data_IF_052082378247
#
_entry.id   IF_052082378247
#
_cell.length_a   1.000
_cell.length_b   1.000
_cell.length_c   1.000
_cell.angle_alpha   90.00
_cell.angle_beta   90.00
_cell.angle_gamma   90.00
#
_symmetry.space_group_name_H-M   'P 1'
#
loop_
_entity.id
_entity.type
_entity.pdbx_description
1 polymer ?
#
# COMPACT_ATOMS: atom_id res chain seq x y z
N UNK A 1 21.86 -0.27 33.21
CA UNK A 1 20.60 0.41 33.21
C UNK A 1 20.56 0.94 31.99
N UNK A 2 20.88 0.82 30.84
CA UNK A 2 20.88 1.21 29.38
C UNK A 2 20.16 -0.02 28.93
N UNK A 3 20.37 -1.23 29.30
CA UNK A 3 19.98 -2.88 28.54
C UNK A 3 18.27 -2.87 29.13
N UNK A 4 18.08 -2.53 30.63
CA UNK A 4 16.25 -2.29 30.69
C UNK A 4 15.55 -1.70 29.86
N UNK A 5 16.17 -0.53 29.40
CA UNK A 5 15.61 0.46 28.13
C UNK A 5 15.75 -0.09 26.60
N UNK A 6 16.42 -1.50 26.15
CA UNK A 6 16.62 -1.85 25.29
C UNK A 6 17.57 -1.16 24.61
N UNK A 7 18.81 -0.66 25.39
CA UNK A 7 19.51 0.13 24.54
C UNK A 7 20.81 -0.74 24.76
N UNK A 8 21.73 -0.92 23.74
CA UNK A 8 23.16 -1.34 24.05
C UNK A 8 23.87 -0.44 23.65
N UNK A 9 25.12 -0.36 24.18
CA UNK A 9 26.38 0.46 23.93
C UNK A 9 27.45 0.06 24.18
N UNK A 10 28.11 0.16 22.85
CA UNK A 10 29.39 -0.41 22.36
C UNK A 10 30.53 0.11 23.02
N UNK A 11 30.32 1.20 24.09
CA UNK A 11 31.41 1.73 24.67
C UNK A 11 30.86 2.47 25.82
N UNK A 12 31.53 3.06 27.13
CA UNK A 12 31.06 3.76 27.84
C UNK A 12 30.95 5.46 28.02
N UNK A 13 31.80 5.13 26.84
CA UNK A 13 32.50 7.06 26.23
C UNK A 13 31.20 7.57 24.91
N UNK A 14 30.44 6.06 24.23
CA UNK A 14 29.19 6.69 23.68
C UNK A 14 28.25 7.21 24.73
N UNK A 15 27.76 6.56 25.84
CA UNK A 15 27.12 6.84 26.89
C UNK A 15 27.14 8.20 27.02
N UNK A 16 28.49 8.60 27.48
CA UNK A 16 28.77 10.13 27.99
C UNK A 16 28.31 10.79 26.90
N UNK A 17 29.05 10.53 25.41
CA UNK A 17 28.88 11.39 24.16
C UNK A 17 27.37 11.57 23.86
N UNK A 18 25.99 10.51 24.41
CA UNK A 18 24.58 10.67 24.02
C UNK A 18 24.30 11.60 25.14
N UNK A 19 25.01 11.81 26.03
CA UNK A 19 24.37 13.18 27.65
C UNK A 19 24.25 14.30 27.13
N UNK A 20 25.85 14.90 26.08
CA UNK A 20 26.04 16.01 25.75
C UNK A 20 25.70 16.51 24.03
N UNK A 21 24.55 15.73 23.59
CA UNK A 21 24.37 15.80 22.68
C UNK A 21 23.01 17.04 22.40
N UNK A 22 22.97 18.40 21.60
CA UNK A 22 22.35 19.17 21.65
C UNK A 22 21.47 18.92 20.09
N UNK A 23 21.70 18.52 19.34
CA UNK A 23 21.05 17.57 18.07
C UNK A 23 20.46 16.42 17.55
N UNK A 24 19.32 15.87 17.66
CA UNK A 24 19.27 14.54 17.20
C UNK A 24 18.33 14.81 15.95
N UNK A 25 19.17 13.86 14.68
CA UNK A 25 18.73 13.41 13.53
C UNK A 25 18.35 11.87 13.15
N UNK A 26 17.31 12.01 13.74
CA UNK A 26 16.77 10.25 13.11
C UNK A 26 15.76 9.99 12.11
N UNK A 27 16.39 8.95 12.00
CA UNK A 27 15.32 8.22 10.22
C UNK A 27 13.99 8.18 11.01
N UNK A 28 13.07 8.21 9.76
CA UNK A 28 11.59 8.07 9.57
C UNK A 28 11.43 6.96 9.80
N UNK A 29 11.63 5.84 8.56
CA UNK A 29 11.06 4.83 8.42
C UNK A 29 11.42 3.83 9.65
N UNK A 30 10.68 2.97 10.29
CA UNK A 30 11.13 1.91 11.37
C UNK A 30 11.54 2.30 12.37
N UNK A 31 11.93 3.64 12.52
CA UNK A 31 12.45 4.77 13.84
C UNK A 31 11.33 5.28 14.62
N UNK A 32 10.50 6.33 13.79
CA UNK A 32 9.51 6.81 13.86
C UNK A 32 8.23 6.14 13.70
N UNK A 33 8.57 5.79 12.71
CA UNK A 33 7.23 4.75 12.45
C UNK A 33 7.21 3.65 12.30
N UNK A 34 6.45 2.66 12.16
CA UNK A 34 6.01 1.41 12.11
C UNK A 34 7.36 0.59 11.06
N UNK A 35 7.84 1.26 10.34
CA UNK A 35 8.84 1.06 8.88
C UNK A 35 7.74 0.25 7.75
N UNK A 36 6.41 0.05 7.98
CA UNK A 36 5.44 -0.60 6.93
C UNK A 36 4.55 0.55 6.71
N UNK A 37 4.27 0.84 5.23
CA UNK A 37 3.20 1.41 5.40
C UNK A 37 1.49 0.48 5.26
N UNK A 38 0.40 1.24 5.66
CA UNK A 38 -0.31 0.76 5.45
C UNK A 38 -2.14 1.41 4.67
N UNK A 39 -2.69 0.51 4.41
CA UNK A 39 -3.60 0.69 3.65
C UNK A 39 -4.45 1.96 4.64
N UNK A 40 -4.85 3.04 4.41
CA UNK A 40 -5.88 3.82 4.83
C UNK A 40 -7.37 4.23 4.31
N UNK A 41 -7.20 4.00 2.78
CA UNK A 41 -8.22 4.55 1.90
C UNK A 41 -8.60 4.21 0.75
N UNK A 42 -9.55 3.84 0.21
CA UNK A 42 -9.67 3.62 -1.43
C UNK A 42 -10.06 4.90 -2.22
N UNK A 43 -10.21 4.88 -3.13
CA UNK A 43 -9.88 5.90 -3.79
C UNK A 43 -10.49 5.99 -4.58
N UNK A 44 -11.51 5.71 -5.21
CA UNK A 44 -12.45 5.39 -6.69
C UNK A 44 -12.27 6.82 -7.80
N UNK A 45 -11.91 6.20 -9.30
CA UNK A 45 -11.98 6.80 -9.80
C UNK A 45 -14.01 7.10 -10.44
N UNK A 46 -13.94 8.19 -11.01
CA UNK A 46 -15.72 8.59 -11.40
C UNK A 46 -16.44 7.39 -11.99
N UNK A 47 -17.38 7.17 -11.45
CA UNK A 47 -18.45 5.95 -11.58
C UNK A 47 -17.95 4.44 -11.44
N UNK A 48 -16.89 4.39 -9.94
CA UNK A 48 -16.45 3.52 -9.63
C UNK A 48 -16.80 3.28 -8.25
N UNK A 49 -17.54 2.45 -7.67
CA UNK A 49 -17.62 2.81 -5.92
C UNK A 49 -16.98 1.90 -5.13
N UNK A 50 -16.74 3.09 -3.77
CA UNK A 50 -15.39 2.73 -3.23
C UNK A 50 -15.63 0.91 -2.65
N UNK A 51 -16.88 0.51 -2.53
CA UNK A 51 -17.40 -1.40 -2.24
C UNK A 51 -16.54 -2.04 -3.83
N UNK A 52 -16.37 -1.45 -4.52
CA UNK A 52 -16.26 -1.97 -5.97
C UNK A 52 -14.46 -1.88 -5.71
N UNK A 53 -13.98 -1.19 -5.65
CA UNK A 53 -12.95 -0.90 -5.31
C UNK A 53 -12.41 -1.74 -4.24
N UNK A 54 -12.61 -1.63 -3.61
CA UNK A 54 -12.13 -2.40 -2.12
C UNK A 54 -12.07 -3.61 -2.18
N UNK A 55 -13.05 -4.22 -2.62
CA UNK A 55 -13.70 -5.71 -3.46
C UNK A 55 -11.91 -6.29 -4.34
N UNK A 56 -12.20 -5.63 -5.34
CA UNK A 56 -11.14 -5.85 -6.38
C UNK A 56 -9.16 -5.44 -5.42
N UNK A 57 -9.51 -4.42 -4.70
CA UNK A 57 -7.95 -4.51 -4.18
C UNK A 57 -7.78 -5.62 -3.08
N UNK A 58 -8.80 -6.11 -2.28
CA UNK A 58 -8.79 -7.27 -1.70
C UNK A 58 -8.66 -8.77 -2.08
N UNK A 59 -9.10 -8.47 -2.97
CA UNK A 59 -8.59 -10.18 -4.16
C UNK A 59 -7.36 -10.24 -4.82
N UNK A 60 -6.98 -9.18 -5.42
CA UNK A 60 -5.60 -8.91 -5.94
C UNK A 60 -4.80 -8.62 -4.80
N UNK A 61 -4.49 -8.30 -2.94
CA UNK A 61 -3.91 -8.61 -2.08
C UNK A 61 -4.10 -9.79 -1.54
N UNK A 62 -4.88 -10.98 -1.80
CA UNK A 62 -4.52 -12.22 -1.04
C UNK A 62 -3.04 -12.97 -1.18
N UNK A 63 -2.69 -12.38 -2.38
CA UNK A 63 -1.28 -13.51 -2.28
C UNK A 63 -0.24 -12.49 -2.25
N UNK A 64 -0.46 -11.22 -1.76
CA UNK A 64 0.68 -10.14 -1.45
C UNK A 64 1.08 -10.61 -0.48
N UNK A 65 1.98 -11.56 0.10
CA UNK A 65 2.71 -10.86 1.57
C UNK A 65 3.25 -10.09 2.04
N UNK A 66 3.45 -9.21 1.40
CA UNK A 66 4.43 -7.40 1.84
C UNK A 66 3.16 -6.93 3.15
N UNK A 67 3.81 -6.27 3.68
CA UNK A 67 2.98 -5.49 5.31
C UNK A 67 1.86 -5.29 4.02
N UNK A 68 2.11 -4.31 3.11
CA UNK A 68 1.45 -3.46 2.55
C UNK A 68 -0.28 -4.20 1.95
N UNK A 69 0.02 -5.30 1.37
CA UNK A 69 -0.68 -6.49 0.99
C UNK A 69 -1.90 -6.75 1.81
N UNK A 70 -1.26 -7.09 3.22
CA UNK A 70 -1.26 -7.40 4.22
C UNK A 70 -2.80 -6.34 4.64
N UNK A 71 -2.17 -5.04 4.68
CA UNK A 71 -2.82 -3.97 5.42
C UNK A 71 -4.01 -4.01 4.47
N UNK A 72 -3.90 -4.09 3.46
CA UNK A 72 -5.30 -3.84 1.95
C UNK A 72 -6.40 -4.85 2.75
N UNK A 73 -5.89 -6.30 2.44
CA UNK A 73 -7.07 -7.11 3.49
C UNK A 73 -7.57 -6.52 4.32
N UNK A 74 -6.86 -6.04 5.18
CA UNK A 74 -7.37 -5.59 6.75
C UNK A 74 -8.74 -4.47 6.29
N UNK A 75 -7.77 -3.65 5.74
CA UNK A 75 -8.80 -2.25 5.39
C UNK A 75 -10.25 -2.78 4.96
N UNK A 76 -10.62 -3.70 3.77
CA UNK A 76 -10.88 -4.16 2.94
C UNK A 76 -12.46 -4.95 3.71
N UNK A 77 -11.57 -5.45 4.85
CA UNK A 77 -12.46 -6.66 5.94
C UNK A 77 -13.05 -5.63 6.84
N UNK A 78 -12.48 -4.57 7.58
CA UNK A 78 -13.29 -3.87 8.74
C UNK A 78 -13.88 -2.20 8.20
N UNK A 79 -13.46 -2.28 7.35
CA UNK A 79 -14.66 -0.88 6.46
C UNK A 79 -15.60 -1.31 5.75
N UNK A 80 -15.49 -2.23 4.70
CA UNK A 80 -16.66 -2.60 3.80
C UNK A 80 -17.22 -4.13 4.14
N UNK A 81 -16.77 -4.69 5.42
CA UNK A 81 -17.32 -6.24 5.66
C UNK A 81 -16.75 -7.21 4.89
N UNK A 82 -15.84 -7.24 4.03
CA UNK A 82 -15.44 -7.96 2.79
C UNK A 82 -15.23 -8.81 3.56
N UNK A 83 -15.87 -10.00 3.53
CA UNK A 83 -15.28 -11.38 4.20
C UNK A 83 -14.57 -12.14 3.79
N UNK A 84 -13.66 -13.05 4.09
CA UNK A 84 -12.72 -14.03 3.57
C UNK A 84 -13.75 -14.76 2.52
N UNK A 85 -13.26 -15.08 1.40
CA UNK A 85 -13.65 -15.99 0.48
C UNK A 85 -13.43 -17.21 0.21
N UNK A 86 -14.38 -18.31 0.13
CA UNK A 86 -13.56 -19.41 -0.08
C UNK A 86 -13.35 -19.73 -0.63
N UNK A 87 -11.90 -19.69 -0.81
CA UNK A 87 -10.34 -19.94 -1.63
C UNK A 87 -10.48 -21.06 -2.57
N UNK A 88 -11.19 -22.23 -1.66
CA UNK A 88 -11.19 -23.51 -2.13
C UNK A 88 -12.49 -23.83 -3.43
N UNK A 89 -13.10 -22.90 -3.57
CA UNK A 89 -14.48 -22.46 -4.70
C UNK A 89 -14.14 -21.98 -5.86
N UNK A 90 -13.11 -20.95 -5.55
CA UNK A 90 -12.26 -20.26 -7.01
C UNK A 90 -11.24 -20.87 -8.11
N UNK A 91 -11.77 -21.34 -9.09
CA UNK A 91 -10.52 -21.49 -9.94
C UNK A 91 -9.53 -20.21 -10.12
N UNK A 92 -8.84 -19.95 -9.05
CA UNK A 92 -8.39 -18.66 -9.19
C UNK A 92 -6.89 -19.03 -9.16
N UNK A 93 -5.82 -18.32 -9.96
CA UNK A 93 -4.66 -18.30 -10.20
C UNK A 93 -4.32 -17.01 -9.65
N UNK A 94 -3.24 -17.10 -8.61
CA UNK A 94 -2.99 -16.05 -7.78
C UNK A 94 -1.84 -15.54 -8.55
N UNK A 95 -1.37 -14.38 -8.57
CA UNK A 95 -0.11 -13.61 -9.31
C UNK A 95 0.18 -12.86 -7.87
N UNK A 96 1.49 -13.39 -7.38
CA UNK A 96 2.02 -12.92 -6.18
C UNK A 96 2.86 -11.61 -6.02
N UNK A 97 3.04 -10.82 -5.44
CA UNK A 97 3.47 -9.67 -5.25
C UNK A 97 5.53 -9.58 -5.76
N UNK A 98 5.66 -9.15 -6.85
CA UNK A 98 7.57 -9.75 -6.95
C UNK A 98 7.68 -7.82 -7.25
N UNK A 99 9.31 -7.34 -7.06
CA UNK A 99 10.01 -6.01 -6.85
C UNK A 99 10.03 -5.38 -8.06
N UNK A 100 10.14 -6.55 -9.24
CA UNK A 100 10.12 -6.30 -10.62
C UNK A 100 9.05 -5.76 -11.49
N UNK A 101 7.67 -6.61 -11.16
CA UNK A 101 6.47 -5.95 -11.75
C UNK A 101 6.22 -4.99 -10.79
N UNK A 102 6.36 -4.71 -9.90
CA UNK A 102 5.72 -4.31 -8.29
C UNK A 102 4.46 -4.31 -8.14
N UNK A 103 4.18 -5.29 -8.80
CA UNK A 103 2.26 -5.50 -8.52
C UNK A 103 2.08 -7.07 -8.36
N UNK A 104 0.69 -7.03 -7.39
CA UNK A 104 0.43 -8.72 -7.83
C UNK A 104 -1.20 -8.78 -7.81
N UNK A 105 -1.86 -9.84 -8.21
CA UNK A 105 -3.32 -9.93 -8.28
C UNK A 105 -3.93 -11.09 -8.44
N UNK A 106 -4.88 -11.78 -9.46
CA UNK A 106 -5.89 -12.70 -9.62
C UNK A 106 -6.01 -13.02 -10.86
N UNK A 107 -6.11 -13.85 -11.37
CA UNK A 107 -7.32 -14.31 -11.92
C UNK A 107 -8.27 -15.17 -11.70
N UNK A 108 -9.24 -15.34 -12.36
CA UNK A 108 -10.46 -15.50 -11.82
C UNK A 108 -11.58 -15.71 -12.50
N UNK A 109 -11.76 -17.17 -12.87
CA UNK A 109 -13.39 -17.45 -13.95
C UNK A 109 -12.86 -16.46 -15.16
N UNK A 110 -11.61 -15.54 -15.86
CA UNK A 110 -11.79 -15.34 -17.28
C UNK A 110 -11.63 -13.76 -16.64
N UNK A 111 -11.30 -13.43 -15.48
CA UNK A 111 -11.73 -12.19 -15.13
C UNK A 111 -10.31 -12.04 -14.52
N UNK A 112 -9.15 -10.68 -14.66
CA UNK A 112 -8.17 -10.65 -14.26
C UNK A 112 -8.17 -9.11 -13.36
N UNK A 113 -7.63 -9.60 -11.86
CA UNK A 113 -7.40 -8.59 -10.73
C UNK A 113 -6.20 -7.84 -10.71
N UNK A 114 -5.37 -6.81 -10.59
CA UNK A 114 -4.29 -6.46 -10.66
C UNK A 114 -4.00 -5.16 -9.57
N UNK A 115 -3.44 -5.29 -8.69
CA UNK A 115 -2.65 -3.74 -7.96
C UNK A 115 -1.21 -3.53 -7.97
N UNK A 116 -0.64 -2.23 -7.94
CA UNK A 116 0.54 -2.23 -7.65
C UNK A 116 0.82 -0.78 -7.87
N UNK A 117 1.99 -0.61 -8.25
CA UNK A 117 2.91 0.53 -8.44
C UNK A 117 2.13 1.57 -9.56
N UNK A 118 1.36 2.73 -9.56
CA UNK A 118 0.61 3.09 -10.07
C UNK A 118 1.07 3.47 -12.07
N UNK A 119 2.09 3.59 -12.32
CA UNK A 119 2.77 3.34 -13.48
C UNK A 119 3.04 1.84 -14.16
N UNK A 120 3.22 0.91 -13.37
CA UNK A 120 3.39 -0.40 -13.31
C UNK A 120 1.80 -1.03 -14.05
N UNK A 121 0.63 -0.36 -13.19
CA UNK A 121 -0.51 -1.02 -13.69
C UNK A 121 -1.39 -0.07 -15.11
N UNK A 122 -0.77 0.85 -15.46
CA UNK A 122 -0.96 1.49 -16.69
C UNK A 122 -0.07 1.10 -17.38
N UNK A 123 1.06 0.45 -17.39
CA UNK A 123 1.68 -0.40 -18.28
C UNK A 123 1.27 -1.87 -18.80
N UNK A 124 0.83 -2.07 -17.63
CA UNK A 124 0.22 -3.34 -17.81
C UNK A 124 -1.46 -3.60 -18.21
N UNK A 125 -2.06 -2.21 -18.15
CA UNK A 125 -3.50 -2.17 -18.83
C UNK A 125 -3.26 -1.54 -20.39
N UNK A 126 -2.44 -1.20 -20.64
CA UNK A 126 -2.22 -1.03 -22.21
C UNK A 126 -1.58 -1.98 -22.85
N UNK A 127 -0.80 -2.48 -22.24
CA UNK A 127 -0.36 -4.10 -23.02
C UNK A 127 -1.81 -5.27 -23.15
N UNK A 128 -2.39 -5.25 -22.21
CA UNK A 128 -3.36 -6.44 -22.19
C UNK A 128 -4.30 -5.76 -23.68
N UNK A 129 -4.60 -4.80 -22.92
CA UNK A 129 -5.40 -4.30 -24.45
C UNK A 129 -5.39 -4.43 -26.05
N UNK A 130 -3.46 -3.98 -25.71
CA UNK A 130 -2.85 -4.37 -27.80
C UNK A 130 -2.94 -6.10 -27.39
N UNK A 131 -3.09 -6.84 -26.86
CA UNK A 131 -2.67 -7.92 -27.07
C UNK A 131 -4.23 -9.12 -27.24
N UNK A 132 -5.26 -8.29 -26.70
CA UNK A 132 -6.50 -9.25 -26.63
C UNK A 132 -7.43 -8.42 -27.24
N UNK A 133 -7.31 -7.61 -28.03
CA UNK A 133 -8.67 -6.39 -28.75
C UNK A 133 -9.37 -5.86 -27.92
N UNK A 134 -8.77 -5.77 -25.96
CA UNK A 134 -9.59 -5.34 -24.76
C UNK A 134 -9.59 -4.03 -25.14
N UNK A 135 -10.59 -3.72 -23.95
CA UNK A 135 -10.88 -1.96 -24.21
C UNK A 135 -9.89 -1.22 -23.49
N UNK A 136 -9.17 -0.70 -24.11
CA UNK A 136 -8.53 0.97 -24.03
C UNK A 136 -9.37 1.29 -22.78
N UNK A 137 -8.44 1.57 -21.46
CA UNK A 137 -9.00 2.91 -20.26
C UNK A 137 -9.18 4.26 -21.46
N UNK A 138 -10.22 5.00 -21.06
CA UNK A 138 -10.55 6.06 -21.57
C UNK A 138 -9.22 7.01 -21.14
N UNK A 139 -8.95 8.29 -21.98
CA UNK A 139 -8.15 9.50 -21.66
C UNK A 139 -8.67 9.95 -20.41
N UNK A 140 -10.00 9.99 -20.03
CA UNK A 140 -10.40 10.79 -18.79
C UNK A 140 -10.34 9.78 -17.74
N UNK A 141 -10.32 8.36 -17.29
CA UNK A 141 -10.30 7.57 -16.43
C UNK A 141 -9.07 7.50 -16.20
N UNK A 142 -8.04 7.71 -16.89
CA UNK A 142 -6.84 7.57 -16.90
C UNK A 142 -5.71 8.86 -16.53
N UNK A 143 -6.50 10.29 -16.69
CA UNK A 143 -6.34 11.48 -16.39
C UNK A 143 -6.75 11.76 -14.61
N UNK A 144 -8.06 10.72 -14.39
CA UNK A 144 -8.62 10.74 -12.95
C UNK A 144 -7.70 9.76 -11.75
N UNK A 145 -7.79 8.58 -12.61
CA UNK A 145 -6.52 7.84 -11.63
C UNK A 145 -5.09 8.81 -11.03
N UNK A 146 -4.48 9.83 -12.03
CA UNK A 146 -3.45 10.21 -12.00
C UNK A 146 -3.99 11.46 -11.37
N UNK A 147 -4.49 11.85 -10.81
CA UNK A 147 -5.09 13.11 -10.29
C UNK A 147 -5.47 12.82 -9.19
N UNK A 148 -5.70 11.64 -8.82
CA UNK A 148 -5.79 10.80 -7.36
C UNK A 148 -4.40 10.27 -7.15
N UNK A 149 -3.74 9.84 -7.50
CA UNK A 149 -2.21 9.11 -7.01
C UNK A 149 -1.48 10.75 -6.73
N UNK A 150 -1.51 11.82 -7.50
CA UNK A 150 -0.99 12.96 -7.16
C UNK A 150 -1.46 13.84 -5.85
N UNK A 151 -2.76 13.42 -5.73
CA UNK A 151 -3.26 14.08 -4.24
C UNK A 151 -2.91 13.26 -3.19
N UNK A 152 -2.18 11.82 -3.13
CA UNK A 152 -1.98 10.85 -2.75
C UNK A 152 -0.21 10.80 -1.90
N UNK A 153 0.11 11.58 -3.14
CA UNK A 153 1.61 11.65 -3.23
C UNK A 153 2.39 13.21 -2.18
N UNK A 154 1.40 13.80 -2.90
CA UNK A 154 1.73 15.45 -2.55
C UNK A 154 1.34 15.81 -0.86
N UNK A 155 0.50 14.47 -0.25
CA UNK A 155 -0.27 14.53 0.77
C UNK A 155 0.94 13.49 1.70
N UNK A 156 2.06 12.82 0.97
CA UNK A 156 2.80 12.32 1.94
C UNK A 156 2.77 10.68 1.55
N UNK A 157 1.49 10.36 1.13
CA UNK A 157 1.60 8.75 0.80
C UNK A 157 2.20 8.46 -0.04
N UNK A 158 1.83 6.66 -0.35
CA UNK A 158 2.25 6.00 -1.56
C UNK A 158 0.73 5.56 -2.37
N UNK A 159 0.45 6.00 -3.67
CA UNK A 159 -0.42 5.61 -4.07
C UNK A 159 -0.39 4.29 -4.89
N UNK A 160 -1.25 3.45 -4.59
CA UNK A 160 -1.62 1.79 -5.56
C UNK A 160 -2.67 1.86 -6.36
N UNK A 161 -2.52 2.14 -7.85
CA UNK A 161 -3.51 1.59 -8.70
C UNK A 161 -4.06 -0.11 -8.64
N UNK A 162 -5.45 0.10 -8.63
CA UNK A 162 -6.03 -1.19 -8.88
C UNK A 162 -7.16 -1.11 -10.28
N UNK A 163 -6.72 -2.40 -10.71
CA UNK A 163 -7.46 -2.34 -12.22
C UNK A 163 -8.11 -3.70 -12.05
N UNK A 164 -9.18 -3.85 -13.09
CA UNK A 164 -9.92 -5.38 -13.54
C UNK A 164 -10.33 -5.48 -14.87
N UNK A 165 -9.84 -6.47 -15.53
CA UNK A 165 -10.13 -6.97 -16.95
C UNK A 165 -9.74 -5.72 -17.81
N UNK A 166 -8.81 -4.86 -17.58
CA UNK A 166 -8.52 -3.31 -18.15
C UNK A 166 -9.30 -1.94 -17.55
N UNK A 167 -10.24 -2.39 -17.03
CA UNK A 167 -10.62 -1.13 -16.08
C UNK A 167 -10.05 -0.68 -14.94
N UNK A 168 -9.70 0.80 -14.91
CA UNK A 168 -9.59 1.21 -13.90
C UNK A 168 -10.45 1.35 -13.04
N UNK A 169 -9.89 0.93 -12.04
CA UNK A 169 -10.97 1.03 -10.45
C UNK A 169 -10.37 2.62 -9.86
N UNK A 170 -9.68 2.98 -9.40
CA UNK A 170 -8.86 3.58 -8.57
C UNK A 170 -7.82 3.63 -7.65
N UNK A 171 -7.52 4.07 -7.03
CA UNK A 171 -6.16 4.29 -5.71
C UNK A 171 -6.30 3.88 -4.88
N UNK A 172 -5.59 2.95 -3.79
CA UNK A 172 -5.49 2.49 -2.65
C UNK A 172 -4.12 3.80 -2.38
N UNK A 173 -4.59 4.48 -1.05
CA UNK A 173 -4.09 4.97 -0.03
C UNK A 173 -2.97 4.61 1.02
N UNK A 174 -2.16 4.19 0.69
CA UNK A 174 -0.72 3.86 1.90
C UNK A 174 -0.05 4.78 2.85
N UNK A 175 -0.35 4.92 4.09
CA UNK A 175 0.76 6.26 5.19
C UNK A 175 1.53 5.26 5.67
N UNK A 176 2.45 6.08 6.06
CA UNK A 176 3.47 5.36 6.29
C UNK A 176 3.32 5.48 8.23
N UNK A 177 2.49 4.90 8.57
CA UNK A 177 1.96 4.86 10.08
C UNK A 177 3.22 5.87 11.27
N UNK A 178 2.91 6.40 12.11
CA UNK A 178 3.73 6.61 13.23
C UNK A 178 3.78 5.40 14.48
N UNK A 179 4.60 5.21 14.81
CA UNK A 179 4.71 4.34 16.41
C UNK A 179 3.78 5.47 17.39
N UNK A 180 2.55 5.13 18.08
CA UNK A 180 2.06 5.22 19.55
C UNK A 180 3.13 5.72 20.54
N UNK A 181 3.08 6.61 21.18
CA UNK A 181 4.08 7.13 22.08
C UNK A 181 4.91 8.09 21.96
N UNK A 182 5.44 8.27 20.26
CA UNK A 182 6.66 9.23 19.67
C UNK A 182 5.99 10.49 20.18
N UNK A 183 4.91 10.88 20.04
CA UNK A 183 4.90 12.19 19.43
C UNK A 183 5.13 12.95 20.93
N UNK A 184 4.88 11.45 22.53
CA UNK A 184 4.68 11.96 23.80
C UNK A 184 6.45 12.74 23.74
N UNK A 185 7.32 11.12 23.40
CA UNK A 185 8.69 11.20 24.05
C UNK A 185 8.86 12.56 22.92
N UNK A 186 8.79 13.23 21.95
CA UNK A 186 9.39 14.39 21.88
C UNK A 186 9.00 15.31 22.27
N UNK A 187 7.87 15.50 22.78
CA UNK A 187 7.38 16.59 23.50
C UNK A 187 8.85 16.57 25.25
N UNK A 188 8.90 15.29 25.79
CA UNK A 188 9.76 15.01 26.56
C UNK A 188 11.33 15.50 26.10
N UNK A 189 11.60 15.43 24.64
CA UNK A 189 13.29 16.13 23.82
C UNK A 189 12.84 17.71 24.16
N UNK A 190 11.90 18.28 24.03
CA UNK A 190 11.93 19.54 23.85
C UNK A 190 12.10 20.26 25.41
#
# INVERSE_FOLDING_TARGET
>A
RLVRFNVLAMSGRAVEAAGDVDTLLLDKTGTITLGNRQATQFRPVKGVTEQELADAAQLASLADETPEGRSIVVLAKEKYAIRARDMATLHATFVPFTAQTRMSGVDIDGSSVRKGAVDSVLAHVNQSAAAAHGTRPSSESIRDLQSIADEIAKSGGTPLAVERDGRLLGVIHLKDIVKGGISERFTELR
#
